data_IF_569961117582
#
_entry.id   IF_569961117582
#
_cell.length_a   1.000
_cell.length_b   1.000
_cell.length_c   1.000
_cell.angle_alpha   90.00
_cell.angle_beta   90.00
_cell.angle_gamma   90.00
#
_symmetry.space_group_name_H-M   'P 1'
#
loop_
_entity.id
_entity.type
_entity.pdbx_description
1 polymer ?
#
# COMPACT_ATOMS: atom_id res chain seq x y z
N UNK A 1 -8.39 -12.42 28.09
CA UNK A 1 -6.41 -11.87 28.12
C UNK A 1 -6.11 -12.54 27.47
N UNK A 2 -5.74 -11.76 26.26
CA UNK A 2 -4.17 -12.26 25.13
C UNK A 2 -3.12 -11.67 24.78
N UNK A 3 -2.63 -11.45 26.06
CA UNK A 3 -1.14 -10.47 25.89
C UNK A 3 -0.56 -10.55 24.48
N UNK A 4 -0.36 -9.90 23.55
CA UNK A 4 -0.06 -9.21 22.35
C UNK A 4 1.42 -8.86 23.48
N UNK A 5 2.20 -9.37 23.05
CA UNK A 5 3.93 -8.72 24.08
C UNK A 5 4.52 -7.53 22.69
N UNK A 6 4.51 -6.87 23.85
CA UNK A 6 5.84 -5.99 23.50
C UNK A 6 5.98 -4.57 24.62
N UNK A 7 6.71 -5.03 25.85
CA UNK A 7 6.99 -3.56 26.64
C UNK A 7 8.32 -3.50 25.64
N UNK A 8 8.30 -2.37 25.21
CA UNK A 8 9.56 -1.70 24.41
C UNK A 8 8.50 -0.80 23.42
N UNK A 9 9.23 0.59 23.89
CA UNK A 9 8.53 1.99 23.11
C UNK A 9 8.17 1.52 21.35
N UNK A 10 7.37 2.17 21.07
CA UNK A 10 6.57 2.55 19.78
C UNK A 10 7.82 2.90 18.82
N UNK A 11 8.33 1.91 18.28
CA UNK A 11 9.34 2.13 17.22
C UNK A 11 8.91 3.28 15.67
N UNK A 12 10.11 4.17 15.07
CA UNK A 12 9.79 5.10 14.34
C UNK A 12 9.26 4.72 13.51
N UNK A 13 8.13 5.10 12.70
CA UNK A 13 7.34 4.26 11.22
C UNK A 13 8.30 5.16 10.33
N UNK A 14 8.72 4.39 9.50
CA UNK A 14 9.73 4.36 7.96
C UNK A 14 8.39 3.68 7.07
N UNK A 15 8.03 4.18 5.78
CA UNK A 15 6.99 4.09 5.23
C UNK A 15 8.41 4.01 3.49
N UNK A 16 7.80 2.87 3.11
CA UNK A 16 8.60 2.76 1.69
C UNK A 16 7.82 2.44 0.59
N UNK A 17 7.41 3.24 -0.32
CA UNK A 17 7.10 3.59 -1.64
C UNK A 17 7.38 2.20 -2.34
N UNK A 18 6.50 1.29 -3.03
CA UNK A 18 6.85 -0.19 -3.49
C UNK A 18 6.94 -0.09 -5.45
N UNK A 19 6.30 0.43 -5.71
CA UNK A 19 6.51 0.98 -7.14
C UNK A 19 7.43 1.53 -7.41
N UNK A 20 8.29 0.70 -8.36
CA UNK A 20 9.75 2.02 -9.01
C UNK A 20 10.76 1.99 -7.90
N UNK A 21 10.34 1.78 -6.92
CA UNK A 21 11.18 2.26 -5.53
C UNK A 21 11.96 0.72 -5.14
N UNK A 22 11.40 -0.13 -4.84
CA UNK A 22 11.25 -1.77 -4.65
C UNK A 22 11.74 -2.76 -6.01
N UNK A 23 10.61 -2.32 -6.74
CA UNK A 23 10.56 -3.25 -7.69
C UNK A 23 10.68 -2.36 -8.82
N UNK A 24 11.13 -2.91 -10.34
CA UNK A 24 10.99 -2.95 -11.63
C UNK A 24 9.84 -2.56 -12.63
N UNK A 25 8.76 -1.94 -11.77
CA UNK A 25 7.56 -2.05 -12.00
C UNK A 25 7.47 -1.58 -14.09
N UNK A 26 8.14 -0.67 -13.98
CA UNK A 26 7.96 0.24 -15.70
C UNK A 26 8.71 -0.65 -16.82
N UNK A 27 9.49 -0.96 -16.21
CA UNK A 27 10.73 -2.05 -16.88
C UNK A 27 9.64 -3.52 -17.31
N UNK A 28 9.34 -3.91 -16.09
CA UNK A 28 7.68 -5.41 -16.21
C UNK A 28 6.73 -4.52 -16.90
N UNK A 29 6.32 -3.46 -17.31
CA UNK A 29 5.23 -3.25 -17.41
C UNK A 29 5.62 -3.26 -19.10
N UNK A 30 6.79 -2.10 -19.38
CA UNK A 30 7.27 -2.21 -20.77
C UNK A 30 7.47 -3.87 -21.77
N UNK A 31 8.30 -4.60 -20.79
CA UNK A 31 8.41 -5.76 -21.04
C UNK A 31 7.48 -6.62 -21.49
N UNK A 32 6.00 -6.23 -20.97
CA UNK A 32 4.82 -7.33 -20.64
C UNK A 32 4.26 -6.80 -22.38
N UNK A 33 4.20 -5.11 -22.42
CA UNK A 33 3.31 -4.35 -23.69
C UNK A 33 4.04 -4.81 -24.99
N UNK A 34 5.28 -5.16 -24.69
CA UNK A 34 5.85 -5.36 -25.92
C UNK A 34 5.54 -6.54 -26.30
N UNK A 35 6.01 -7.60 -25.39
CA UNK A 35 5.33 -9.03 -25.79
C UNK A 35 3.82 -9.35 -26.51
N UNK A 36 2.72 -8.66 -25.70
CA UNK A 36 1.77 -8.68 -25.67
C UNK A 36 0.93 -7.95 -26.88
N UNK A 37 1.79 -6.85 -27.57
CA UNK A 37 1.07 -6.00 -28.45
C UNK A 37 2.51 -5.59 -29.53
N UNK A 38 3.68 -5.99 -29.44
CA UNK A 38 4.55 -6.17 -30.51
C UNK A 38 4.90 -4.44 -30.46
N UNK A 39 4.65 -3.86 -29.55
CA UNK A 39 4.57 -2.32 -29.46
C UNK A 39 5.98 -1.60 -28.06
N UNK A 40 7.21 -1.45 -28.19
CA UNK A 40 8.43 -0.99 -27.26
C UNK A 40 7.43 0.23 -26.69
N UNK A 41 7.77 0.53 -25.08
CA UNK A 41 7.44 1.19 -24.63
C UNK A 41 8.71 1.86 -24.13
N UNK A 42 8.97 3.08 -24.19
CA UNK A 42 10.54 3.69 -24.36
C UNK A 42 10.68 3.92 -22.68
N UNK A 43 11.09 3.18 -22.02
CA UNK A 43 10.53 3.27 -20.03
C UNK A 43 11.70 4.74 -19.87
N UNK A 44 12.83 4.70 -20.27
CA UNK A 44 13.77 5.85 -20.07
C UNK A 44 12.60 7.65 -20.31
N UNK A 45 12.18 7.48 -21.51
CA UNK A 45 11.56 8.67 -21.42
C UNK A 45 10.16 8.81 -21.58
N UNK A 46 9.01 8.17 -20.50
CA UNK A 46 7.87 8.37 -20.13
C UNK A 46 7.09 9.27 -19.57
N UNK A 47 6.72 10.08 -19.56
CA UNK A 47 6.52 12.13 -19.53
C UNK A 47 5.40 11.51 -17.98
N UNK A 48 5.02 10.84 -17.78
CA UNK A 48 4.30 11.02 -16.14
C UNK A 48 4.38 9.39 -15.81
N UNK A 49 3.89 9.14 -14.93
CA UNK A 49 3.26 8.12 -13.77
C UNK A 49 1.81 7.68 -14.17
N UNK A 50 1.12 8.24 -14.98
CA UNK A 50 -0.16 7.36 -15.35
C UNK A 50 -0.04 6.32 -16.49
N UNK A 51 -0.76 5.19 -16.37
CA UNK A 51 -0.87 4.17 -17.41
C UNK A 51 -1.42 4.89 -18.45
N UNK A 52 -2.18 5.64 -18.85
CA UNK A 52 -2.56 6.51 -20.07
C UNK A 52 -1.31 6.95 -20.79
N UNK A 53 -0.49 7.85 -20.02
CA UNK A 53 0.74 7.47 -20.69
C UNK A 53 1.82 6.96 -21.12
N UNK A 54 2.02 6.12 -20.19
CA UNK A 54 2.53 4.75 -20.23
C UNK A 54 2.35 3.96 -21.32
N UNK A 55 1.45 3.73 -21.61
CA UNK A 55 0.65 2.74 -22.67
C UNK A 55 -0.10 3.68 -24.23
N UNK A 56 0.70 4.92 -24.31
CA UNK A 56 0.66 5.64 -25.23
C UNK A 56 -0.98 6.56 -25.77
N UNK A 57 -1.99 6.37 -25.12
CA UNK A 57 -3.48 5.95 -24.93
C UNK A 57 -3.89 5.29 -25.59
N UNK A 58 -5.32 5.28 -25.40
CA UNK A 58 -5.92 4.18 -25.71
C UNK A 58 -6.67 3.63 -24.69
N UNK A 59 -7.30 2.10 -24.80
CA UNK A 59 -7.61 2.06 -23.78
C UNK A 59 -7.20 1.29 -22.23
N UNK A 60 -6.30 2.58 -21.66
CA UNK A 60 -5.47 2.42 -20.30
C UNK A 60 -5.71 1.58 -19.25
N UNK A 61 -6.96 1.28 -18.96
CA UNK A 61 -7.93 0.85 -17.99
C UNK A 61 -7.53 -0.58 -18.50
N UNK A 62 -7.85 -1.07 -19.31
CA UNK A 62 -8.13 -2.89 -19.97
C UNK A 62 -6.43 -2.97 -20.08
N UNK A 63 -5.61 -2.22 -20.59
CA UNK A 63 -3.99 -2.69 -20.26
C UNK A 63 -3.76 -2.63 -19.38
N UNK A 64 -3.98 -1.77 -18.74
CA UNK A 64 -3.48 -2.04 -17.01
C UNK A 64 -4.21 -3.13 -16.06
N UNK A 65 -5.28 -3.54 -16.61
CA UNK A 65 -6.23 -4.62 -15.79
C UNK A 65 -5.23 -5.78 -16.45
N UNK A 66 -4.62 -6.12 -17.52
CA UNK A 66 -4.29 -7.13 -18.42
C UNK A 66 -3.18 -7.58 -17.80
N UNK A 67 -2.42 -6.52 -17.59
CA UNK A 67 -0.75 -6.39 -17.35
C UNK A 67 -0.72 -7.05 -15.65
N UNK A 68 -1.83 -6.15 -15.23
CA UNK A 68 -1.62 -7.08 -13.49
C UNK A 68 -2.34 -8.43 -12.98
N UNK A 69 -2.90 -8.53 -14.48
CA UNK A 69 -3.25 -10.25 -14.06
C UNK A 69 -2.50 -10.76 -15.20
N UNK A 70 -1.43 -10.44 -15.50
CA UNK A 70 -0.81 -10.69 -16.76
C UNK A 70 0.41 -12.11 -15.66
N UNK A 71 0.73 -13.03 -16.40
CA UNK A 71 1.96 -13.93 -16.10
C UNK A 71 3.28 -13.27 -15.94
N UNK A 72 3.49 -12.33 -16.82
CA UNK A 72 4.33 -11.21 -16.77
C UNK A 72 4.87 -10.83 -15.39
N UNK A 73 3.91 -9.79 -15.28
CA UNK A 73 3.23 -9.45 -13.63
C UNK A 73 3.71 -10.06 -12.47
N UNK A 74 3.21 -11.27 -12.68
CA UNK A 74 3.08 -12.34 -11.51
C UNK A 74 4.82 -13.01 -10.98
N UNK A 75 5.43 -13.23 -12.44
CA UNK A 75 6.75 -14.54 -12.27
C UNK A 75 7.99 -13.36 -12.58
N UNK A 76 7.59 -12.36 -13.42
CA UNK A 76 8.98 -11.67 -13.96
C UNK A 76 8.94 -10.00 -13.58
N UNK A 77 8.24 -9.67 -12.11
CA UNK A 77 8.50 -8.59 -11.59
C UNK A 77 9.81 -8.27 -10.75
N UNK A 78 10.69 -7.73 -11.20
CA UNK A 78 12.08 -7.89 -10.64
C UNK A 78 12.21 -6.84 -9.64
N UNK A 79 12.76 -7.00 -7.93
CA UNK A 79 13.00 -6.22 -7.10
C UNK A 79 14.11 -5.39 -7.77
N UNK A 80 14.30 -3.98 -7.25
CA UNK A 80 15.53 -3.29 -7.36
C UNK A 80 16.64 -3.77 -5.96
N UNK A 81 17.68 -3.91 -6.87
CA UNK A 81 19.12 -4.41 -6.13
C UNK A 81 19.16 -3.17 -4.45
N UNK A 82 19.56 -4.14 -3.97
CA UNK A 82 20.79 -3.22 -2.95
C UNK A 82 19.22 -3.24 -1.54
N UNK A 83 18.17 -3.08 -1.87
CA UNK A 83 16.41 -2.52 -0.87
C UNK A 83 16.91 -3.66 0.14
N UNK A 84 16.92 -4.90 -0.03
CA UNK A 84 17.15 -5.56 0.88
C UNK A 84 18.01 -5.49 2.23
N UNK A 85 19.06 -5.63 1.53
CA UNK A 85 20.78 -5.54 1.93
C UNK A 85 20.28 -4.02 3.39
N UNK A 86 19.73 -2.91 2.78
CA UNK A 86 19.60 -1.88 3.71
C UNK A 86 18.70 -1.94 4.59
N UNK A 87 17.45 -2.60 4.02
CA UNK A 87 16.19 -2.12 4.81
C UNK A 87 16.13 -3.22 5.87
N UNK A 88 16.10 -4.85 5.72
CA UNK A 88 16.35 -5.62 6.82
C UNK A 88 17.35 -5.10 8.36
N UNK A 89 18.61 -4.73 8.28
CA UNK A 89 18.79 -4.40 9.06
C UNK A 89 18.27 -3.07 9.79
N UNK A 90 17.29 -2.00 9.45
CA UNK A 90 16.87 -0.88 9.65
C UNK A 90 15.48 -1.49 10.90
N UNK A 91 15.01 -2.62 10.63
CA UNK A 91 13.80 -3.27 11.70
C UNK A 91 14.61 -3.11 13.05
N UNK A 92 15.79 -2.76 13.13
CA UNK A 92 16.64 -3.08 14.98
C UNK A 92 15.74 -1.25 14.98
N UNK A 93 15.28 -0.63 14.51
CA UNK A 93 15.27 0.70 14.48
C UNK A 93 13.98 1.21 14.50
N UNK A 94 13.58 1.03 13.18
CA UNK A 94 12.00 1.24 12.68
C UNK A 94 11.15 0.50 12.61
N UNK A 95 9.99 0.81 12.38
CA UNK A 95 8.99 0.23 12.13
C UNK A 95 8.72 0.33 10.44
N UNK A 96 8.91 -0.56 9.58
CA UNK A 96 8.78 -0.98 8.55
C UNK A 96 7.33 -1.15 7.52
N UNK A 97 7.31 -0.31 6.93
CA UNK A 97 5.60 -0.02 5.89
C UNK A 97 5.99 0.02 4.91
N UNK A 98 5.41 -1.19 3.91
CA UNK A 98 5.65 -0.66 2.21
C UNK A 98 3.78 -0.31 2.04
N UNK A 99 3.96 0.70 1.32
CA UNK A 99 3.23 1.36 0.81
C UNK A 99 2.67 1.25 -0.88
N UNK A 100 1.55 1.48 -1.35
CA UNK A 100 1.58 1.35 -2.76
C UNK A 100 0.05 1.42 -3.12
N UNK A 101 0.08 2.18 -4.66
CA UNK A 101 -1.00 2.65 -5.37
C UNK A 101 -1.66 1.04 -6.03
N UNK A 102 -1.19 -0.13 -6.45
CA UNK A 102 -1.16 -0.67 -7.42
C UNK A 102 -2.91 -1.29 -6.56
N UNK A 103 -3.78 -1.51 -7.45
CA UNK A 103 -5.27 -2.14 -7.37
C UNK A 103 -5.54 -2.98 -6.73
N UNK A 104 -6.36 -3.31 -5.63
CA UNK A 104 -6.71 -4.47 -4.41
C UNK A 104 -6.62 -5.55 -4.85
N UNK A 105 -7.33 -5.50 -6.68
CA UNK A 105 -6.96 -7.52 -6.99
C UNK A 105 -5.99 -7.82 -7.13
N UNK A 106 -4.86 -7.59 -6.91
CA UNK A 106 -3.63 -7.74 -7.13
C UNK A 106 -2.81 -7.98 -5.50
N UNK A 107 -3.94 -7.28 -4.50
CA UNK A 107 -2.73 -7.55 -3.41
C UNK A 107 -2.79 -8.73 -2.96
N UNK A 108 -2.71 -10.00 -3.63
CA UNK A 108 -2.00 -11.19 -3.01
C UNK A 108 -0.80 -11.70 -3.64
N UNK A 109 -1.09 -11.23 -5.62
CA UNK A 109 0.54 -10.89 -5.65
C UNK A 109 1.68 -10.57 -5.47
N UNK A 110 0.80 -9.14 -4.47
CA UNK A 110 2.07 -8.12 -4.39
C UNK A 110 2.34 -8.50 -2.45
N UNK A 111 1.84 -9.16 -2.14
CA UNK A 111 2.07 -10.14 -0.68
C UNK A 111 3.36 -11.32 -0.70
N UNK A 112 2.90 -11.98 -1.73
CA UNK A 112 3.75 -13.24 -2.39
C UNK A 112 4.87 -12.21 -3.01
N UNK A 113 5.03 -11.52 -3.49
CA UNK A 113 5.99 -10.60 -4.01
C UNK A 113 7.11 -10.19 -3.00
N UNK A 114 6.36 -9.79 -1.88
CA UNK A 114 7.24 -9.05 -1.03
C UNK A 114 7.51 -10.39 -0.01
N UNK A 115 7.07 -11.07 0.35
CA UNK A 115 7.55 -12.51 1.06
C UNK A 115 8.50 -13.21 0.04
N UNK A 116 8.61 -13.16 -1.01
CA UNK A 116 9.49 -13.64 -2.17
C UNK A 116 10.43 -12.50 -1.83
N UNK A 117 10.93 -11.75 -2.24
CA UNK A 117 11.97 -10.62 -2.20
C UNK A 117 12.55 -9.86 -1.14
N UNK A 118 11.49 -9.46 -0.12
CA UNK A 118 11.93 -8.72 0.92
C UNK A 118 11.35 -10.00 2.65
N UNK A 119 11.54 -10.90 2.21
CA UNK A 119 11.02 -11.68 3.39
C UNK A 119 11.50 -11.23 4.73
N UNK A 120 10.38 -10.59 5.30
CA UNK A 120 10.54 -10.23 6.69
C UNK A 120 11.32 -9.06 7.40
N UNK A 121 11.48 -8.25 6.02
CA UNK A 121 11.34 -7.27 6.11
C UNK A 121 10.33 -6.10 6.50
N UNK A 122 8.98 -6.01 6.14
CA UNK A 122 8.03 -5.09 6.30
C UNK A 122 7.06 -5.75 7.36
N UNK A 123 6.43 -4.55 8.78
CA UNK A 123 5.66 -5.02 9.36
C UNK A 123 4.51 -5.41 8.49
N UNK A 124 4.35 -4.39 8.02
CA UNK A 124 2.53 -4.33 7.34
C UNK A 124 3.02 -3.52 5.83
N UNK A 125 1.72 -4.22 4.81
CA UNK A 125 1.61 -3.93 3.73
C UNK A 125 0.65 -2.61 3.53
N UNK A 126 0.34 -1.71 3.04
CA UNK A 126 -0.47 -0.71 3.07
C UNK A 126 -1.37 -0.45 1.80
N UNK A 127 -2.09 -0.41 1.23
CA UNK A 127 -2.66 0.53 -0.57
C UNK A 127 -3.08 1.67 0.37
N UNK A 128 -2.76 2.61 -0.99
CA UNK A 128 -3.40 3.75 -0.50
C UNK A 128 -5.16 3.72 -1.00
N UNK A 129 -5.48 2.77 -1.66
CA UNK A 129 -6.90 2.89 -1.90
C UNK A 129 -7.61 3.92 -2.49
N UNK A 130 -7.03 4.58 -3.71
CA UNK A 130 -7.51 5.54 -4.46
C UNK A 130 -7.48 4.97 -5.73
N UNK A 131 -9.13 5.52 -6.77
CA UNK A 131 -8.41 5.14 -7.95
C UNK A 131 -8.61 6.57 -8.47
N UNK A 132 -8.46 7.57 -8.37
CA UNK A 132 -8.54 8.52 -8.78
C UNK A 132 -6.87 9.54 -8.71
N UNK A 133 -6.06 9.68 -9.67
CA UNK A 133 -4.79 9.98 -9.67
C UNK A 133 -4.74 11.59 -9.11
N UNK A 134 -5.69 12.08 -8.84
CA UNK A 134 -5.93 14.01 -8.63
C UNK A 134 -5.95 13.91 -7.08
N UNK A 135 -6.33 12.41 -6.14
CA UNK A 135 -6.29 12.54 -5.29
C UNK A 135 -5.94 11.47 -4.09
N UNK A 136 -4.75 11.13 -5.21
CA UNK A 136 -3.32 10.40 -4.70
C UNK A 136 -2.84 10.27 -3.54
N UNK A 137 -2.02 11.77 -3.73
CA UNK A 137 -1.11 12.34 -3.29
C UNK A 137 -1.98 12.76 -1.55
N UNK A 138 -3.05 13.26 -1.51
CA UNK A 138 -3.68 13.91 -0.39
C UNK A 138 -4.29 12.17 0.23
N UNK A 139 -4.46 11.42 -0.33
CA UNK A 139 -4.52 10.36 0.35
C UNK A 139 -2.83 9.48 1.67
N UNK A 140 -1.88 9.42 0.49
CA UNK A 140 -0.55 9.17 0.87
C UNK A 140 -0.32 10.23 1.90
N UNK A 141 -0.79 11.57 1.77
CA UNK A 141 -0.51 12.47 2.42
C UNK A 141 -1.26 11.65 4.07
N UNK A 142 -2.74 11.73 4.40
CA UNK A 142 -3.61 11.16 5.47
C UNK A 142 -2.94 9.73 5.84
N UNK A 143 -2.93 9.03 4.62
CA UNK A 143 -1.81 7.91 5.58
C UNK A 143 -0.36 8.00 6.36
N UNK A 144 0.27 8.80 5.95
CA UNK A 144 1.34 9.47 6.55
C UNK A 144 0.83 9.53 8.01
N UNK A 145 0.03 10.53 7.90
CA UNK A 145 -0.51 11.24 9.15
C UNK A 145 -1.03 10.35 10.35
N UNK A 146 -2.25 8.98 9.65
CA UNK A 146 -2.86 8.14 10.58
C UNK A 146 -1.89 7.29 10.85
N UNK A 147 -0.64 6.89 10.35
CA UNK A 147 0.63 5.98 10.51
C UNK A 147 1.63 6.39 11.16
N UNK A 148 1.34 7.80 11.72
CA UNK A 148 2.52 8.79 12.18
C UNK A 148 4.12 8.38 11.66
N UNK A 149 3.96 8.47 10.33
CA UNK A 149 4.91 8.13 9.60
C UNK A 149 5.89 9.29 9.79
N UNK A 150 7.59 9.14 9.88
CA UNK A 150 8.63 9.74 10.10
C UNK A 150 9.83 9.91 9.26
N UNK A 151 9.28 9.16 8.78
CA UNK A 151 10.50 8.78 7.29
C UNK A 151 9.51 7.67 6.12
N UNK A 152 9.72 8.56 5.51
CA UNK A 152 8.87 8.65 3.79
C UNK A 152 10.28 8.07 3.18
N UNK A 153 9.87 7.05 1.81
CA UNK A 153 10.98 6.30 1.16
C UNK A 153 10.58 6.35 0.04
N UNK A 154 11.03 6.66 -1.30
CA UNK A 154 10.37 6.59 -2.36
C UNK A 154 11.52 6.72 -3.92
N UNK A 155 10.68 6.67 -5.24
CA UNK A 155 12.15 7.34 -5.89
C UNK A 155 11.12 7.84 -6.73
N UNK A 156 9.77 9.04 -7.09
CA UNK A 156 9.07 9.25 -7.47
C UNK A 156 9.13 10.88 -6.75
N UNK A 157 10.47 11.91 -6.83
CA UNK A 157 10.45 12.88 -5.91
C UNK A 157 9.45 13.89 -5.72
N UNK A 158 8.37 14.39 -6.97
CA UNK A 158 7.56 14.98 -6.85
C UNK A 158 6.69 14.58 -6.39
N UNK A 159 6.07 13.36 -6.75
CA UNK A 159 5.24 12.85 -5.41
C UNK A 159 5.30 12.81 -4.33
N UNK A 160 6.35 11.91 -3.89
CA UNK A 160 6.57 11.37 -2.53
C UNK A 160 6.74 13.25 -1.51
N UNK A 161 7.19 14.09 -1.82
CA UNK A 161 8.02 15.61 -1.64
C UNK A 161 6.16 16.25 -1.46
N UNK A 162 5.50 15.90 -2.45
CA UNK A 162 3.79 16.57 -1.92
C UNK A 162 3.22 15.74 -0.50
N UNK A 163 3.17 14.33 -0.68
CA UNK A 163 2.55 13.68 0.07
C UNK A 163 2.90 13.38 1.28
N UNK A 164 4.30 13.66 1.44
CA UNK A 164 5.67 13.82 2.75
C UNK A 164 5.67 15.02 3.13
N UNK A 165 4.47 16.15 2.76
CA UNK A 165 4.77 17.66 3.23
C UNK A 165 5.15 17.86 4.89
N UNK A 166 4.69 16.96 5.47
CA UNK A 166 4.13 17.08 7.22
C UNK A 166 5.26 15.71 7.58
N UNK A 167 6.12 15.19 6.98
CA UNK A 167 6.85 13.60 7.20
C UNK A 167 8.25 14.75 7.75
N UNK A 168 9.25 14.42 8.59
CA UNK A 168 10.40 15.02 8.70
C UNK A 168 11.08 14.64 8.25
N UNK A 169 11.14 13.36 7.64
CA UNK A 169 12.20 13.04 6.65
C UNK A 169 11.79 12.56 5.54
N UNK A 170 12.44 12.77 4.56
CA UNK A 170 12.35 12.04 2.81
C UNK A 170 13.36 11.29 2.30
N UNK A 171 13.41 10.44 1.92
CA UNK A 171 14.99 9.65 1.39
C UNK A 171 14.34 9.36 0.14
N UNK A 172 15.06 10.07 -0.91
CA UNK A 172 14.38 9.32 -2.52
C UNK A 172 15.81 8.85 -3.35
N UNK A 173 15.42 7.57 -3.70
CA UNK A 173 16.46 6.41 -3.87
C UNK A 173 15.71 6.02 -5.31
N UNK A 174 16.99 6.63 -6.22
CA UNK A 174 16.56 6.40 -7.95
C UNK A 174 16.31 7.23 -8.31
N UNK A 175 15.49 7.59 -9.26
CA UNK A 175 14.43 8.06 -10.32
C UNK A 175 13.75 7.60 -10.79
N UNK A 176 12.59 8.24 -11.31
CA UNK A 176 11.79 7.69 -12.11
C UNK A 176 11.80 9.19 -13.89
N UNK A 177 11.41 8.01 -14.78
CA UNK A 177 11.68 8.98 -15.76
C UNK A 177 10.69 10.62 -16.26
N UNK A 178 10.30 10.62 -15.45
CA UNK A 178 9.25 12.02 -15.20
C UNK A 178 9.25 13.05 -14.74
N UNK A 179 10.05 12.78 -13.55
CA UNK A 179 10.74 13.50 -12.32
C UNK A 179 11.76 13.56 -12.68
N UNK A 180 12.21 15.47 -12.61
CA UNK A 180 13.33 15.49 -12.38
C UNK A 180 14.38 15.64 -10.72
N UNK A 181 15.22 15.53 -10.86
CA UNK A 181 16.08 15.87 -9.65
C UNK A 181 15.74 17.10 -8.75
N UNK A 182 15.38 16.65 -7.71
CA UNK A 182 14.98 17.77 -6.31
C UNK A 182 16.44 18.40 -6.15
N UNK A 183 15.97 19.80 -6.47
CA UNK A 183 17.04 20.50 -5.75
C UNK A 183 17.17 20.59 -4.57
N UNK A 184 18.86 20.76 -3.84
CA UNK A 184 18.88 20.30 -2.70
C UNK A 184 18.28 21.34 -1.46
N UNK A 185 17.52 22.16 -1.74
CA UNK A 185 16.99 23.41 -1.22
C UNK A 185 16.10 23.24 -0.02
N UNK A 186 15.97 21.58 0.03
CA UNK A 186 14.32 21.43 1.10
C UNK A 186 15.23 20.52 1.50
N UNK A 187 14.86 21.10 3.38
CA UNK A 187 15.46 20.71 4.26
C UNK A 187 14.67 19.30 5.04
N UNK A 188 15.23 18.66 5.16
CA UNK A 188 14.91 17.13 5.69
C UNK A 188 14.65 16.20 4.51
N UNK A 189 14.57 16.33 3.23
CA UNK A 189 14.57 15.77 1.42
C UNK A 189 16.25 15.18 1.36
N UNK A 190 16.53 14.26 1.06
CA UNK A 190 17.56 13.65 0.18
C UNK A 190 17.81 12.92 -0.45
N UNK A 191 18.35 12.49 -1.69
CA UNK A 191 18.09 11.92 -2.85
C UNK A 191 19.48 11.21 -3.29
N UNK A 192 19.52 9.93 -3.31
CA UNK A 192 20.76 9.27 -3.54
C UNK A 192 20.23 8.41 -4.62
N UNK A 193 20.86 7.67 -5.36
CA UNK A 193 20.71 7.15 -7.24
C UNK A 193 20.82 5.83 -6.54
N UNK A 194 21.07 5.11 -5.87
CA UNK A 194 20.41 3.89 -5.48
C UNK A 194 20.64 3.23 -4.16
N UNK A 195 20.28 1.82 -3.64
CA UNK A 195 19.96 1.64 -2.19
C UNK A 195 21.16 1.59 -1.57
N UNK A 196 22.35 1.10 -1.94
CA UNK A 196 23.59 0.95 -1.63
C UNK A 196 24.10 2.29 -0.88
N UNK A 197 23.67 3.39 -1.16
CA UNK A 197 24.14 5.00 -1.16
C UNK A 197 23.24 5.58 0.44
N UNK A 198 21.93 4.67 0.02
CA UNK A 198 21.13 5.10 0.82
C UNK A 198 21.14 4.40 2.41
N UNK A 199 22.01 3.64 2.79
CA UNK A 199 22.37 3.04 4.04
C UNK A 199 23.07 4.35 4.82
N UNK A 200 23.76 5.26 3.98
CA UNK A 200 24.63 6.25 4.71
C UNK A 200 23.56 6.56 5.43
N UNK A 201 22.20 7.55 4.45
CA UNK A 201 21.64 8.36 4.91
C UNK A 201 20.68 7.83 6.02
N UNK A 202 20.27 5.91 6.18
CA UNK A 202 19.74 6.01 7.12
C UNK A 202 20.40 6.14 8.49
N UNK A 203 21.60 5.60 7.99
CA UNK A 203 22.79 5.78 9.38
C UNK A 203 22.84 7.31 10.04
N UNK A 204 22.76 8.42 9.27
CA UNK A 204 22.66 9.52 9.63
C UNK A 204 21.46 9.78 10.25
N UNK A 205 20.68 9.46 9.51
CA UNK A 205 19.11 9.40 10.28
C UNK A 205 18.60 8.73 11.64
N UNK A 206 19.07 7.66 12.02
CA UNK A 206 19.60 6.89 13.20
C UNK A 206 19.84 7.69 14.17
N UNK A 207 20.92 8.63 13.80
CA UNK A 207 21.67 9.71 14.75
C UNK A 207 20.74 10.75 15.12
N UNK A 208 20.16 11.32 14.14
CA UNK A 208 19.30 12.48 14.01
C UNK A 208 18.11 12.62 15.16
N UNK A 209 17.79 11.45 15.08
CA UNK A 209 16.72 10.64 15.48
C UNK A 209 16.82 9.88 17.04
N UNK A 210 18.28 10.14 17.50
CA UNK A 210 18.76 9.53 18.37
C UNK A 210 18.20 8.12 18.94
N UNK A 211 17.71 7.01 17.53
CA UNK A 211 17.34 5.89 17.63
C UNK A 211 18.33 4.80 18.53
N UNK A 212 17.52 4.56 19.11
CA UNK A 212 18.21 3.03 20.21
C UNK A 212 17.47 1.77 19.33
N UNK A 213 18.98 1.02 19.09
CA UNK A 213 18.38 -0.54 18.85
C UNK A 213 17.72 -1.54 19.55
N UNK A 214 16.73 -2.02 18.99
CA UNK A 214 16.12 -2.77 19.47
C UNK A 214 16.73 -4.04 20.66
N UNK A 215 16.94 -4.78 21.48
CA UNK A 215 17.69 -5.81 22.12
C UNK A 215 17.46 -6.95 21.28
N UNK A 216 15.66 -7.52 21.25
CA UNK A 216 15.57 -8.71 20.33
C UNK A 216 14.43 -8.03 18.97
N UNK A 217 15.38 -7.82 17.52
CA UNK A 217 15.09 -7.76 16.45
C UNK A 217 14.30 -9.62 16.01
N UNK A 218 12.87 -9.19 15.62
CA UNK A 218 11.93 -10.30 14.88
C UNK A 218 11.77 -9.96 13.48
N UNK A 219 12.10 -11.06 12.58
CA UNK A 219 12.00 -11.15 11.34
C UNK A 219 10.35 -10.54 11.46
N UNK A 220 9.71 -9.97 10.55
CA UNK A 220 8.37 -9.28 9.54
C UNK A 220 7.52 -10.05 9.30
N UNK A 221 6.13 -10.44 9.88
CA UNK A 221 4.96 -11.33 9.60
C UNK A 221 5.45 -11.41 8.23
N UNK A 222 5.03 -13.32 7.29
CA UNK A 222 4.60 -13.30 6.29
C UNK A 222 3.40 -12.22 6.19
N UNK A 223 3.81 -11.60 5.03
CA UNK A 223 2.47 -10.65 4.41
C UNK A 223 1.29 -11.55 3.74
N UNK A 224 1.95 -12.21 2.89
CA UNK A 224 0.76 -13.40 2.42
C UNK A 224 0.06 -14.25 3.17
N UNK A 225 0.60 -14.82 4.41
CA UNK A 225 -0.36 -15.06 5.50
C UNK A 225 -1.39 -14.47 5.69
N UNK A 226 -1.27 -12.84 5.61
CA UNK A 226 -2.33 -12.26 6.10
C UNK A 226 -3.17 -12.09 4.47
N UNK A 227 -3.78 -12.46 4.56
CA UNK A 227 -4.77 -12.41 2.87
C UNK A 227 -6.12 -11.58 3.61
N UNK A 228 -5.92 -10.62 2.89
CA UNK A 228 -6.60 -8.86 3.03
C UNK A 228 -8.10 -9.31 4.67
N UNK A 229 -7.37 -8.38 5.37
CA UNK A 229 -8.70 -8.24 6.45
C UNK A 229 -9.90 -7.19 5.68
N UNK A 230 -9.70 -6.75 4.98
CA UNK A 230 -10.67 -5.23 4.60
C UNK A 230 -11.56 -6.44 3.22
N UNK A 231 -12.92 -5.59 2.92
CA UNK A 231 -14.40 -6.25 1.93
C UNK A 231 -14.46 -4.97 1.71
N UNK A 232 -14.21 -4.66 0.31
CA UNK A 232 -14.76 -3.22 0.00
C UNK A 232 -16.11 -3.27 -0.64
N UNK A 233 -17.06 -2.66 0.04
CA UNK A 233 -18.91 -2.86 -0.82
C UNK A 233 -19.05 -1.93 -1.52
N UNK A 234 -19.75 -2.43 -2.65
CA UNK A 234 -20.78 -2.18 -3.42
C UNK A 234 -22.05 -1.57 -3.64
N UNK A 235 -22.81 -1.10 -4.38
CA UNK A 235 -23.93 -1.40 -4.72
C UNK A 235 -24.07 -2.09 -5.84
N UNK A 236 -22.98 -2.72 -6.67
CA UNK A 236 -23.18 -3.44 -7.82
C UNK A 236 -23.29 -4.92 -7.43
N UNK A 237 -23.28 -5.14 -6.23
CA UNK A 237 -23.52 -6.78 -5.69
C UNK A 237 -24.61 -6.87 -4.33
N UNK A 238 -25.29 -7.90 -4.28
CA UNK A 238 -26.30 -7.91 -2.76
C UNK A 238 -25.41 -8.41 -1.89
N UNK A 239 -25.72 -8.01 -0.55
CA UNK A 239 -25.22 -8.06 0.81
C UNK A 239 -24.64 -9.41 1.06
N UNK A 240 -25.36 -10.49 0.43
CA UNK A 240 -25.04 -11.71 0.95
C UNK A 240 -24.15 -11.94 -0.19
N UNK A 241 -23.72 -11.71 -1.39
CA UNK A 241 -22.57 -11.65 -1.83
C UNK A 241 -20.98 -11.39 -0.72
N UNK A 242 -21.48 -10.17 -0.28
CA UNK A 242 -20.20 -9.92 0.40
C UNK A 242 -19.81 -10.84 1.87
N UNK A 243 -21.38 -10.75 2.54
CA UNK A 243 -21.31 -11.92 3.53
C UNK A 243 -20.63 -13.51 3.28
N UNK A 244 -20.53 -13.99 2.18
CA UNK A 244 -20.00 -14.77 1.92
C UNK A 244 -18.51 -14.99 1.37
N UNK A 245 -17.98 -13.50 0.93
CA UNK A 245 -16.66 -13.40 0.96
C UNK A 245 -16.19 -13.12 2.18
N UNK A 246 -16.61 -12.81 3.18
CA UNK A 246 -15.94 -12.36 4.80
C UNK A 246 -16.57 -13.75 5.72
N UNK A 247 -17.53 -14.51 5.50
CA UNK A 247 -17.04 -16.43 6.15
C UNK A 247 -16.19 -16.58 5.19
N UNK A 248 -15.94 -16.59 4.04
CA UNK A 248 -14.92 -17.43 3.10
C UNK A 248 -13.09 -16.99 4.24
N UNK A 249 -13.24 -15.60 4.62
CA UNK A 249 -11.79 -15.23 4.78
C UNK A 249 -11.97 -15.84 6.73
N UNK A 250 -12.92 -15.94 7.09
CA UNK A 250 -12.86 -16.21 8.63
C UNK A 250 -12.28 -17.68 8.37
N UNK A 251 -13.18 -18.78 7.87
CA UNK A 251 -13.45 -20.23 7.64
C UNK A 251 -12.60 -20.85 6.93
N UNK A 252 -11.91 -20.21 5.97
CA UNK A 252 -10.62 -21.01 5.53
C UNK A 252 -9.41 -19.89 5.46
N UNK A 253 -9.46 -19.18 5.22
CA UNK A 253 -8.35 -17.49 5.72
C UNK A 253 -7.91 -17.67 7.27
N UNK A 254 -8.59 -18.30 7.93
CA UNK A 254 -8.74 -18.52 9.45
C UNK A 254 -8.20 -16.74 10.00
N UNK A 255 -9.22 -16.01 9.23
CA UNK A 255 -9.19 -14.78 9.73
C UNK A 255 -9.79 -14.57 10.95
N UNK A 256 -9.64 -13.79 11.88
CA UNK A 256 -10.13 -13.33 13.25
C UNK A 256 -11.01 -12.22 13.14
N UNK A 257 -10.27 -11.58 12.25
CA UNK A 257 -11.03 -9.88 12.09
C UNK A 257 -10.97 -9.80 11.05
N UNK A 258 -12.11 -8.91 10.23
CA UNK A 258 -12.34 -8.52 9.08
C UNK A 258 -12.96 -7.09 8.90
N UNK A 259 -12.20 -5.94 8.35
CA UNK A 259 -12.55 -4.50 8.05
C UNK A 259 -13.28 -4.68 6.65
N UNK A 260 -15.04 -4.27 7.14
CA UNK A 260 -15.73 -3.90 5.52
C UNK A 260 -16.08 -2.55 5.49
N UNK A 261 -15.36 -2.13 4.37
CA UNK A 261 -15.77 -0.76 4.09
C UNK A 261 -16.77 -0.42 3.08
N UNK A 262 -17.54 0.67 2.68
CA UNK A 262 -18.15 1.06 2.03
C UNK A 262 -18.38 2.79 1.85
N UNK A 263 -18.98 3.43 0.30
CA UNK A 263 -18.75 4.65 0.18
C UNK A 263 -20.42 5.10 0.59
N UNK A 264 -20.82 6.18 0.43
CA UNK A 264 -22.25 6.42 1.26
C UNK A 264 -23.17 5.49 0.80
N UNK A 265 -23.60 5.33 -0.67
CA UNK A 265 -24.44 4.77 -1.70
C UNK A 265 -24.72 2.99 -0.98
N UNK A 266 -23.58 2.70 -0.88
CA UNK A 266 -23.27 1.27 -0.21
C UNK A 266 -23.10 1.01 0.86
N UNK A 267 -23.58 2.33 1.95
CA UNK A 267 -23.63 1.83 3.35
C UNK A 267 -24.46 0.82 4.13
N UNK A 268 -25.75 1.23 3.14
CA UNK A 268 -26.82 -0.42 3.55
C UNK A 268 -26.55 -1.50 2.98
N UNK A 269 -25.81 -1.66 1.83
CA UNK A 269 -25.62 -3.05 1.82
C UNK A 269 -24.22 -3.38 2.56
N UNK A 270 -23.38 -2.23 3.24
CA UNK A 270 -22.45 -3.15 4.24
C UNK A 270 -23.26 -3.31 5.30
N UNK A 271 -23.78 -2.40 5.87
CA UNK A 271 -24.43 -2.95 7.21
C UNK A 271 -25.80 -3.90 7.00
N UNK A 272 -26.06 -4.30 5.93
CA UNK A 272 -26.83 -5.58 5.41
C UNK A 272 -25.77 -6.86 5.74
N UNK A 273 -24.81 -6.47 5.20
CA UNK A 273 -23.94 -8.04 5.08
C UNK A 273 -23.20 -7.90 6.16
N UNK A 274 -23.14 -7.18 7.16
CA UNK A 274 -22.70 -7.52 8.63
C UNK A 274 -23.69 -8.22 9.37
N UNK A 275 -24.76 -7.81 9.11
CA UNK A 275 -26.37 -8.26 9.94
C UNK A 275 -26.39 -9.93 9.28
N UNK A 276 -26.31 -10.01 8.21
CA UNK A 276 -26.35 -11.35 7.82
C UNK A 276 -25.31 -12.23 8.66
N UNK A 277 -24.01 -11.38 8.69
CA UNK A 277 -23.43 -12.36 9.36
C UNK A 277 -23.46 -12.46 11.07
N UNK A 278 -24.13 -11.48 11.06
CA UNK A 278 -24.72 -11.49 12.66
C UNK A 278 -24.97 -12.58 13.04
N UNK A 279 -26.60 -12.64 12.21
CA UNK A 279 -27.49 -13.62 12.39
C UNK A 279 -27.33 -15.32 12.09
N UNK A 280 -26.19 -15.14 11.39
CA UNK A 280 -25.56 -16.76 11.48
C UNK A 280 -24.52 -16.80 12.07
N UNK A 281 -24.36 -15.88 13.04
CA UNK A 281 -23.31 -15.82 14.44
C UNK A 281 -22.11 -16.85 13.85
N UNK A 282 -21.85 -15.84 12.47
CA UNK A 282 -20.08 -16.03 12.43
C UNK A 282 -19.90 -14.99 12.74
N UNK A 283 -19.78 -13.58 12.73
CA UNK A 283 -19.44 -12.39 13.32
C UNK A 283 -20.20 -11.71 13.84
N UNK A 284 -19.43 -10.30 14.84
CA UNK A 284 -19.91 -9.57 15.57
C UNK A 284 -19.20 -8.25 14.85
N UNK A 285 -19.88 -7.16 15.22
CA UNK A 285 -19.12 -5.63 14.75
C UNK A 285 -18.87 -4.79 16.44
N UNK A 286 -17.33 -5.26 15.93
CA UNK A 286 -16.62 -4.47 16.99
C UNK A 286 -16.28 -2.77 16.87
N UNK A 287 -16.25 -2.12 15.83
CA UNK A 287 -16.17 -0.81 15.44
C UNK A 287 -16.77 -0.81 14.58
N UNK A 288 -17.42 0.38 14.77
CA UNK A 288 -17.82 1.48 13.34
C UNK A 288 -17.21 2.90 13.75
N UNK A 289 -16.52 2.87 12.12
CA UNK A 289 -16.08 4.37 12.15
C UNK A 289 -16.71 5.01 10.83
N UNK A 290 -16.54 6.43 10.92
CA UNK A 290 -16.84 6.88 9.49
C UNK A 290 -15.60 7.39 9.18
N UNK A 291 -15.13 7.52 8.00
CA UNK A 291 -14.07 8.20 7.11
C UNK A 291 -15.21 9.14 6.31
N UNK A 292 -13.90 10.03 5.98
CA UNK A 292 -14.10 11.05 4.44
C UNK A 292 -13.61 10.47 3.01
N UNK A 293 -14.22 10.96 2.03
CA UNK A 293 -13.51 10.62 0.89
C UNK A 293 -13.94 11.71 -0.36
N UNK A 294 -13.10 12.22 -0.96
CA UNK A 294 -13.51 13.29 -1.72
C UNK A 294 -13.78 12.67 -2.95
N UNK A 295 -15.42 13.02 -2.91
CA UNK A 295 -15.77 12.99 -4.80
C UNK A 295 -15.88 13.99 -5.33
N UNK A 296 -15.95 13.87 -6.70
CA UNK A 296 -15.61 14.66 -7.47
C UNK A 296 -16.14 14.50 -9.20
N UNK A 297 -17.15 15.70 -9.29
CA UNK A 297 -17.77 15.73 -10.96
C UNK A 297 -17.22 17.32 -11.03
N UNK A 298 -16.18 17.52 -12.26
CA UNK A 298 -15.56 18.65 -12.96
C UNK A 298 -15.14 19.73 -12.46
N UNK A 299 -16.99 20.08 -12.38
CA UNK A 299 -16.95 21.51 -12.26
C UNK A 299 -17.59 22.49 -11.16
N UNK A 300 -17.21 21.73 -9.38
CA UNK A 300 -18.09 22.30 -8.32
C UNK A 300 -17.15 21.69 -6.78
N UNK A 301 -16.48 22.57 -6.58
CA UNK A 301 -15.91 22.03 -5.23
C UNK A 301 -16.36 21.29 -4.41
N UNK A 302 -15.30 19.84 -4.37
CA UNK A 302 -15.40 19.11 -3.94
C UNK A 302 -15.98 18.60 -2.43
N UNK A 303 -17.18 17.75 -2.67
CA UNK A 303 -17.79 17.45 -1.17
C UNK A 303 -17.16 15.96 -0.68
N UNK A 304 -16.48 16.26 0.95
CA UNK A 304 -16.24 15.10 1.50
C UNK A 304 -17.45 14.42 1.71
N UNK A 305 -17.42 12.95 0.96
CA UNK A 305 -18.04 12.18 1.05
C UNK A 305 -18.12 10.92 2.08
N UNK A 306 -19.27 10.78 3.12
CA UNK A 306 -18.72 9.64 3.98
C UNK A 306 -18.61 8.52 3.55
N UNK A 307 -17.20 7.30 3.97
CA UNK A 307 -17.23 6.09 3.87
C UNK A 307 -17.26 5.84 5.27
N UNK A 308 -18.35 4.71 4.90
CA UNK A 308 -18.45 3.77 6.75
C UNK A 308 -16.93 2.41 6.28
N UNK A 309 -16.97 2.24 8.09
CA UNK A 309 -15.78 1.32 8.09
C UNK A 309 -16.51 0.43 9.31
N UNK A 310 -16.29 -1.07 9.24
CA UNK A 310 -16.73 -1.52 10.18
C UNK A 310 -16.04 -2.94 10.12
N UNK A 311 -15.29 -2.63 11.39
CA UNK A 311 -14.87 -3.84 11.92
C UNK A 311 -15.78 -5.11 12.76
N UNK A 312 -15.47 -6.51 11.70
CA UNK A 312 -15.99 -7.35 11.98
C UNK A 312 -15.08 -8.71 12.47
N UNK A 313 -15.78 -9.31 14.03
CA UNK A 313 -14.79 -10.42 14.37
C UNK A 313 -15.38 -11.21 14.76
N UNK A 314 -14.26 -12.21 14.21
CA UNK A 314 -15.12 -13.89 14.03
C UNK A 314 -15.56 -14.43 15.56
N UNK A 315 -16.79 -14.97 15.21
CA UNK A 315 -17.65 -15.78 16.48
C UNK A 315 -16.67 -17.07 16.71
N UNK A 316 -16.56 -17.59 17.90
CA UNK A 316 -16.13 -18.75 17.74
C UNK A 316 -16.95 -19.78 17.76
N UNK A 317 -17.07 -21.32 17.14
CA UNK A 317 -17.79 -21.80 17.32
C UNK A 317 -17.97 -22.65 18.55
N UNK A 318 -19.64 -22.33 18.91
CA UNK A 318 -20.12 -22.86 20.24
C UNK A 318 -19.61 -24.16 20.24
N UNK A 319 -18.77 -24.96 21.41
CA UNK A 319 -18.36 -26.34 21.77
C UNK A 319 -19.67 -26.99 22.19
#
# INVERSE_FOLDING_TARGET
MSHYGRAGGERVTLAVDLDHTLTKLLECAAAWHEAEHGAKIDAENVASASWATVWGGGDAESKTHQFFESKKFETELAAVAGANEVLKPLRKYFSLLAITDRPRFVEKQTREWLDHHLSGVFDKLVFVDEDSPEHLVARKKELYDDLKVKVAVGSDAAMLTEAAEHVGHVVIVGSVPWTKPVEKSRSGVTQVTEWSEAKETFDQLIKDLELQPLDKIFAGPRLARYTDDLVTVSTRKPAVFYANIINSKFMVQKQETVRLQASEAAITTAVQAAEILRIQNNAITTKISTRYALNRPKDRGGYRVPKLELVLQRVAPKA
#
